data_IF_786242962127
#
_entry.id   IF_786242962127
#
_cell.length_a   1.000
_cell.length_b   1.000
_cell.length_c   1.000
_cell.angle_alpha   90.00
_cell.angle_beta   90.00
_cell.angle_gamma   90.00
#
_symmetry.space_group_name_H-M   'P 1'
#
loop_
_entity.id
_entity.type
_entity.pdbx_description
1 polymer ?
#
# COMPACT_ATOMS: atom_id res chain seq x y z
N UNK A 1 -28.52 -20.87 1.94
CA UNK A 1 -28.20 -21.09 3.21
C UNK A 1 -27.38 -19.27 3.13
N UNK A 2 -28.10 -18.29 4.09
CA UNK A 2 -27.26 -17.54 4.45
C UNK A 2 -26.51 -17.43 5.38
N UNK A 3 -25.01 -17.79 5.33
CA UNK A 3 -24.38 -17.83 6.47
C UNK A 3 -24.54 -16.52 7.66
N UNK A 4 -25.10 -16.48 8.76
CA UNK A 4 -24.83 -15.09 9.71
C UNK A 4 -23.40 -14.98 10.14
N UNK A 5 -23.18 -13.81 9.48
CA UNK A 5 -21.59 -13.46 10.07
C UNK A 5 -20.88 -13.25 11.50
N UNK A 6 -19.75 -13.98 11.76
CA UNK A 6 -19.65 -13.55 13.50
C UNK A 6 -18.96 -12.27 13.47
N UNK A 7 -19.72 -12.22 14.42
CA UNK A 7 -19.30 -10.25 15.10
C UNK A 7 -18.32 -10.46 16.30
N UNK A 8 -16.96 -10.22 15.50
CA UNK A 8 -15.96 -9.95 17.12
C UNK A 8 -15.44 -8.10 17.09
N UNK A 9 -16.71 -7.91 18.43
CA UNK A 9 -16.05 -6.32 18.82
C UNK A 9 -15.54 -6.03 19.97
N UNK A 10 -13.98 -5.06 19.84
CA UNK A 10 -13.88 -4.78 21.44
C UNK A 10 -13.97 -3.31 21.73
N UNK A 11 -14.56 -3.04 22.34
CA UNK A 11 -14.77 -1.18 22.88
C UNK A 11 -13.09 -0.39 22.58
N UNK A 12 -12.06 -1.21 22.58
CA UNK A 12 -10.59 -1.00 23.02
C UNK A 12 -9.52 -1.56 21.76
N UNK A 13 -8.44 -1.60 22.68
CA UNK A 13 -7.70 -2.46 21.14
C UNK A 13 -7.56 -3.67 21.31
N UNK A 14 -6.61 -4.73 20.85
CA UNK A 14 -6.49 -5.73 20.08
C UNK A 14 -5.47 -6.28 20.39
N UNK A 15 -4.95 -7.12 20.87
CA UNK A 15 -3.21 -7.46 20.74
C UNK A 15 -3.19 -8.87 20.68
N UNK A 16 -2.56 -9.29 19.51
CA UNK A 16 -2.71 -10.80 18.98
C UNK A 16 -1.12 -10.83 18.93
N UNK A 17 -0.57 -11.95 20.01
CA UNK A 17 0.45 -12.58 19.80
C UNK A 17 0.52 -14.16 19.55
N UNK A 18 -0.95 -14.27 19.10
CA UNK A 18 -0.96 -15.70 18.37
C UNK A 18 -1.39 -16.12 17.24
N UNK A 19 -2.73 -16.88 16.84
CA UNK A 19 -3.24 -16.79 15.54
C UNK A 19 -4.78 -16.39 15.68
N UNK A 20 -5.15 -15.35 14.79
CA UNK A 20 -7.16 -15.35 14.62
C UNK A 20 -7.01 -15.52 13.11
N UNK A 21 -8.19 -16.66 12.83
CA UNK A 21 -8.50 -16.60 12.28
C UNK A 21 -9.70 -17.26 12.14
N UNK A 22 -10.36 -16.13 10.53
CA UNK A 22 -11.50 -16.24 10.21
C UNK A 22 -11.97 -17.09 8.93
N UNK A 23 -12.60 -18.27 9.30
CA UNK A 23 -13.30 -19.20 8.37
C UNK A 23 -14.23 -19.30 7.64
N UNK A 24 -14.57 -18.11 8.16
CA UNK A 24 -16.54 -18.22 7.67
C UNK A 24 -16.08 -16.06 7.79
N UNK A 25 -17.11 -16.13 6.86
CA UNK A 25 -17.78 -14.43 6.73
C UNK A 25 -17.60 -13.67 7.93
N UNK A 26 -16.74 -12.86 8.59
CA UNK A 26 -16.52 -12.07 9.95
C UNK A 26 -16.68 -10.85 10.29
N UNK A 27 -16.86 -10.31 10.82
CA UNK A 27 -17.03 -8.64 11.37
C UNK A 27 -16.05 -8.73 12.10
N UNK A 28 -14.94 -7.58 11.72
CA UNK A 28 -13.53 -7.57 13.13
C UNK A 28 -13.88 -5.98 13.58
N UNK A 29 -14.27 -5.70 14.92
CA UNK A 29 -14.45 -4.47 15.28
C UNK A 29 -13.30 -3.71 16.29
N UNK A 30 -12.57 -2.79 16.44
CA UNK A 30 -11.73 -2.39 17.66
C UNK A 30 -11.18 -0.98 17.07
N UNK A 31 -10.71 0.04 17.98
CA UNK A 31 -10.02 0.71 17.84
C UNK A 31 -8.85 1.07 17.59
N UNK A 32 -8.09 -0.05 18.17
CA UNK A 32 -6.53 -0.32 17.44
C UNK A 32 -6.18 -2.35 17.07
N UNK A 33 -5.49 -2.42 16.94
CA UNK A 33 -5.19 -3.78 16.44
C UNK A 33 -3.66 -3.59 16.46
N UNK A 34 -2.90 -4.04 17.27
CA UNK A 34 -1.69 -4.43 17.38
C UNK A 34 -1.13 -5.99 17.55
N UNK A 35 -0.66 -6.14 16.34
CA UNK A 35 -0.58 -7.93 15.66
C UNK A 35 1.16 -7.63 16.08
N UNK A 36 1.52 -8.93 16.63
CA UNK A 36 2.30 -9.00 16.78
C UNK A 36 2.55 -10.72 16.15
N UNK A 37 1.84 -11.42 15.98
CA UNK A 37 1.43 -13.02 15.35
C UNK A 37 0.66 -12.97 14.17
N UNK A 38 -0.22 -14.32 14.16
CA UNK A 38 -1.07 -14.06 12.56
C UNK A 38 -2.31 -13.70 12.76
N UNK A 39 -2.54 -12.94 11.70
CA UNK A 39 -4.06 -12.84 11.26
C UNK A 39 -4.86 -13.37 9.89
N UNK A 40 -5.23 -14.02 9.64
CA UNK A 40 -5.68 -14.94 8.31
C UNK A 40 -7.25 -14.72 8.68
N UNK A 41 -7.50 -13.95 7.00
CA UNK A 41 -9.17 -14.43 6.50
C UNK A 41 -9.02 -15.73 5.31
N UNK A 42 -9.75 -16.62 5.53
CA UNK A 42 -9.90 -17.53 4.54
C UNK A 42 -11.35 -17.26 3.48
N UNK A 43 -12.21 -16.01 4.24
CA UNK A 43 -13.13 -15.90 3.34
C UNK A 43 -13.76 -14.63 3.84
N UNK A 44 -14.21 -13.85 3.38
CA UNK A 44 -14.52 -12.04 3.16
C UNK A 44 -15.01 -11.68 5.15
N UNK A 45 -14.18 -10.61 5.30
CA UNK A 45 -13.54 -10.41 6.59
C UNK A 45 -13.63 -8.83 6.52
N UNK A 46 -14.25 -8.03 6.88
CA UNK A 46 -14.83 -6.86 7.70
C UNK A 46 -13.94 -6.57 8.50
N UNK A 47 -13.10 -5.77 8.38
CA UNK A 47 -12.28 -5.23 9.56
C UNK A 47 -12.45 -4.26 9.52
N UNK A 48 -12.68 -2.88 10.94
CA UNK A 48 -12.85 -2.27 11.13
C UNK A 48 -12.17 -1.38 12.78
N UNK A 49 -11.02 -0.83 11.93
CA UNK A 49 -10.58 -0.10 12.91
C UNK A 49 -10.62 1.44 12.89
N UNK A 50 -10.26 2.38 13.98
CA UNK A 50 -10.47 3.33 13.83
C UNK A 50 -9.35 4.54 14.48
N UNK A 51 -8.05 4.02 15.23
CA UNK A 51 -7.23 4.56 15.86
C UNK A 51 -5.86 4.00 15.04
N UNK A 52 -5.52 3.13 15.65
CA UNK A 52 -4.29 2.85 14.94
C UNK A 52 -3.78 0.95 14.12
N UNK A 53 -2.85 0.95 13.33
CA UNK A 53 -3.07 -0.62 13.04
C UNK A 53 -1.31 -0.74 12.93
N UNK A 54 -0.60 -1.26 13.90
CA UNK A 54 0.17 -1.76 13.82
C UNK A 54 0.69 -2.89 13.59
N UNK A 55 1.42 -3.63 12.71
CA UNK A 55 1.53 -4.85 12.21
C UNK A 55 3.02 -4.73 12.22
N UNK A 56 3.65 -6.23 13.10
CA UNK A 56 4.61 -6.99 12.99
C UNK A 56 4.79 -7.80 12.67
N UNK A 57 4.08 -8.86 13.03
CA UNK A 57 3.68 -10.25 12.57
C UNK A 57 3.02 -9.96 10.84
N UNK A 58 2.51 -11.58 11.00
CA UNK A 58 1.72 -11.37 9.33
C UNK A 58 0.12 -11.33 9.36
N UNK A 59 -0.36 -10.19 8.51
CA UNK A 59 -1.71 -9.74 8.42
C UNK A 59 -2.06 -10.47 6.79
N UNK A 60 -2.99 -11.47 6.99
CA UNK A 60 -3.06 -12.34 5.31
C UNK A 60 -4.88 -12.29 5.08
N UNK A 61 -5.56 -11.61 3.96
CA UNK A 61 -6.78 -11.63 3.75
C UNK A 61 -6.86 -12.05 1.82
N UNK A 62 -7.31 -13.16 2.14
CA UNK A 62 -7.33 -14.12 0.79
C UNK A 62 -8.92 -13.30 -0.21
N UNK A 63 -9.45 -12.75 0.47
CA UNK A 63 -10.95 -12.22 0.41
C UNK A 63 -10.66 -11.19 -0.79
N UNK A 64 -11.51 -11.54 -1.49
CA UNK A 64 -11.69 -10.24 -2.87
C UNK A 64 -12.66 -9.20 -2.82
N UNK A 65 -12.91 -9.12 -1.07
CA UNK A 65 -13.59 -8.08 -1.05
C UNK A 65 -12.75 -6.89 -0.58
N UNK A 66 -12.92 -5.63 -0.71
CA UNK A 66 -12.24 -4.58 -0.20
C UNK A 66 -12.10 -4.65 1.39
N UNK A 67 -10.76 -4.79 1.63
CA UNK A 67 -10.46 -4.21 2.97
C UNK A 67 -10.37 -2.67 3.06
N UNK A 68 -11.07 -1.82 3.88
CA UNK A 68 -11.65 -0.34 3.76
C UNK A 68 -10.90 -0.14 5.35
N UNK A 69 -9.78 -0.01 5.72
CA UNK A 69 -9.05 1.11 6.59
C UNK A 69 -8.99 2.59 6.97
N UNK A 70 -9.96 3.20 8.19
CA UNK A 70 -9.68 4.51 8.19
C UNK A 70 -8.74 4.78 9.70
N UNK A 71 -7.52 5.39 9.40
CA UNK A 71 -6.55 5.23 10.75
C UNK A 71 -6.22 6.55 10.86
N UNK A 72 -6.02 6.78 12.41
CA UNK A 72 -5.10 8.09 12.90
C UNK A 72 -3.27 7.37 12.08
N UNK A 73 -2.96 5.62 12.32
CA UNK A 73 -1.61 5.66 11.96
C UNK A 73 -1.97 4.11 11.40
N UNK A 74 -1.11 4.14 10.66
CA UNK A 74 -0.60 2.69 10.64
C UNK A 74 0.49 2.61 10.22
N UNK A 75 1.08 1.35 10.71
CA UNK A 75 2.38 1.31 11.32
C UNK A 75 2.46 -0.63 10.26
N UNK A 76 3.44 -0.99 9.53
CA UNK A 76 3.55 -1.86 9.11
C UNK A 76 5.15 -2.43 9.09
N UNK A 77 5.87 -3.58 10.19
CA UNK A 77 6.76 -4.11 10.21
C UNK A 77 7.26 -5.57 9.91
N UNK A 78 6.38 -5.67 9.73
CA UNK A 78 5.77 -7.25 9.04
C UNK A 78 5.37 -7.14 7.62
N UNK A 79 4.52 -8.63 7.46
CA UNK A 79 4.00 -8.83 6.29
C UNK A 79 2.76 -8.62 6.34
N UNK A 80 1.93 -7.90 5.00
CA UNK A 80 0.63 -7.74 4.31
C UNK A 80 0.42 -8.18 3.71
N UNK A 81 -0.80 -8.62 3.29
CA UNK A 81 -0.89 -9.55 2.00
C UNK A 81 -2.73 -9.96 2.06
N UNK A 82 -3.12 -8.75 1.43
CA UNK A 82 -4.13 -8.20 0.92
C UNK A 82 -4.79 -8.36 -0.79
N UNK A 83 -5.80 -9.05 -1.06
CA UNK A 83 -6.36 -8.75 -2.42
C UNK A 83 -6.70 -7.19 -2.67
N UNK A 84 -7.27 -6.66 -1.86
CA UNK A 84 -7.54 -5.35 -2.03
C UNK A 84 -7.85 -4.80 -1.41
N UNK A 85 -7.18 -3.82 -1.12
CA UNK A 85 -6.72 -3.06 0.16
C UNK A 85 -6.87 -1.43 0.33
N UNK A 86 -7.98 -0.69 0.59
CA UNK A 86 -7.99 0.66 1.04
C UNK A 86 -7.67 1.92 1.95
N UNK A 87 -6.67 2.38 1.86
CA UNK A 87 -6.07 2.74 3.29
C UNK A 87 -6.88 4.49 3.51
N UNK A 88 -7.25 4.66 4.01
CA UNK A 88 -7.31 6.46 4.60
C UNK A 88 -6.79 6.86 5.40
N UNK A 89 -6.65 8.16 5.84
CA UNK A 89 -6.46 8.54 7.35
C UNK A 89 -4.82 9.57 7.32
N UNK A 90 -4.04 9.73 8.19
CA UNK A 90 -3.02 10.34 8.66
C UNK A 90 -1.88 10.16 7.79
N UNK A 91 -1.39 8.46 9.05
CA UNK A 91 0.15 8.37 8.16
C UNK A 91 0.25 6.96 8.33
N UNK A 92 1.07 6.68 6.99
CA UNK A 92 1.57 5.23 6.87
C UNK A 92 2.85 5.34 7.02
N UNK A 93 3.31 4.37 7.84
CA UNK A 93 4.97 4.10 8.24
C UNK A 93 5.54 2.54 7.57
N UNK A 94 5.72 2.14 6.61
CA UNK A 94 5.69 0.95 6.27
C UNK A 94 7.38 0.28 6.00
N UNK A 95 7.57 -0.50 7.09
CA UNK A 95 9.24 -1.22 7.06
C UNK A 95 9.20 -2.40 6.80
N UNK A 96 8.13 -3.03 6.22
CA UNK A 96 7.65 -4.53 6.18
C UNK A 96 7.11 -4.59 4.67
N UNK A 97 6.57 -5.26 4.39
CA UNK A 97 6.08 -6.03 3.03
C UNK A 97 4.41 -5.54 3.11
N UNK A 98 3.85 -4.92 2.40
CA UNK A 98 2.72 -4.54 1.78
C UNK A 98 2.01 -4.93 0.68
N UNK A 99 1.70 -6.29 0.37
CA UNK A 99 1.45 -6.70 -0.69
C UNK A 99 -0.16 -6.94 -1.25
N UNK A 100 -0.52 -6.76 -2.57
CA UNK A 100 -1.92 -6.96 -3.28
C UNK A 100 -2.60 -6.96 -4.63
N UNK A 101 -3.45 -7.13 -4.76
CA UNK A 101 -3.48 -6.84 -6.48
C UNK A 101 -4.21 -5.48 -6.78
N UNK A 102 -4.83 -4.95 -5.75
CA UNK A 102 -4.81 -3.49 -6.01
C UNK A 102 -4.75 -2.83 -4.50
N UNK A 103 -3.80 -2.07 -3.91
CA UNK A 103 -3.78 -1.12 -3.32
C UNK A 103 -4.33 0.40 -3.47
N UNK A 104 -4.64 0.73 -2.81
CA UNK A 104 -5.29 2.34 -2.66
C UNK A 104 -4.89 3.00 -1.44
N UNK A 105 -4.18 3.85 -1.68
CA UNK A 105 -3.78 4.40 -0.57
C UNK A 105 -3.54 5.99 -0.07
N UNK A 106 -4.61 6.59 0.39
CA UNK A 106 -4.94 7.97 0.82
C UNK A 106 -4.98 8.53 1.44
N UNK A 107 -3.22 8.58 2.32
CA UNK A 107 -2.97 9.19 3.62
C UNK A 107 -2.13 10.51 3.68
N UNK A 108 -2.71 11.16 4.62
CA UNK A 108 -1.74 12.82 4.70
C UNK A 108 -0.51 12.43 4.27
N UNK A 109 0.41 11.34 5.06
CA UNK A 109 1.95 10.80 5.22
C UNK A 109 1.66 9.94 4.61
N UNK A 110 2.66 9.66 3.81
CA UNK A 110 3.47 8.36 3.64
C UNK A 110 5.01 7.99 3.69
N UNK A 111 5.38 7.29 4.37
CA UNK A 111 6.70 7.01 4.51
C UNK A 111 6.78 5.18 4.16
N UNK A 112 7.31 4.98 2.93
CA UNK A 112 7.99 3.92 2.64
C UNK A 112 9.14 3.59 2.35
N UNK A 113 10.02 2.58 3.89
CA UNK A 113 11.09 2.45 3.91
C UNK A 113 11.54 0.81 3.52
N UNK A 114 10.06 0.20 3.14
CA UNK A 114 10.70 -1.40 2.07
C UNK A 114 9.69 -1.31 0.87
N UNK A 115 9.00 -2.30 0.76
CA UNK A 115 8.28 -2.63 0.09
C UNK A 115 6.69 -2.30 0.05
N UNK A 116 6.09 -1.70 -0.92
CA UNK A 116 5.14 -1.52 -1.27
C UNK A 116 4.62 -1.87 -2.49
N UNK A 117 4.11 -3.32 -2.89
CA UNK A 117 3.57 -3.52 -4.03
C UNK A 117 2.48 -3.96 -4.68
N UNK A 118 1.46 -4.39 -5.44
CA UNK A 118 0.40 -4.65 -6.26
C UNK A 118 0.62 -5.58 -7.76
N UNK A 119 -0.25 -6.58 -7.58
CA UNK A 119 -0.02 -7.19 -8.98
C UNK A 119 -0.80 -6.77 -9.92
N UNK A 120 -1.75 -5.76 -9.74
CA UNK A 120 -2.48 -5.14 -10.59
C UNK A 120 -1.94 -3.07 -10.58
N UNK A 121 -2.22 -2.78 -9.54
CA UNK A 121 -2.23 -1.29 -9.20
C UNK A 121 -1.90 -0.86 -7.50
N UNK A 122 -0.82 -0.37 -7.51
CA UNK A 122 -0.68 0.32 -6.58
C UNK A 122 -1.39 2.11 -6.68
N UNK A 123 -1.83 2.72 -5.73
CA UNK A 123 -2.30 4.02 -5.83
C UNK A 123 -1.91 4.66 -4.37
N UNK A 124 -1.16 5.44 -4.71
CA UNK A 124 -0.84 6.86 -3.67
C UNK A 124 -0.97 7.93 -3.40
N UNK A 125 -1.68 8.38 -2.72
CA UNK A 125 -1.88 9.99 -2.54
C UNK A 125 -2.08 10.67 -1.03
N UNK A 126 -0.85 11.62 -0.84
CA UNK A 126 -0.66 12.11 0.07
C UNK A 126 0.68 13.13 0.22
N UNK A 127 1.45 13.72 1.00
CA UNK A 127 2.55 13.67 1.28
C UNK A 127 3.63 11.83 1.16
N UNK A 128 4.02 11.99 0.11
CA UNK A 128 5.10 10.44 -0.50
C UNK A 128 6.09 10.72 -0.26
N UNK A 129 7.03 9.75 0.56
CA UNK A 129 8.40 9.40 0.73
C UNK A 129 8.58 8.21 0.49
N UNK A 130 9.51 7.72 -0.33
CA UNK A 130 10.18 6.74 -0.86
C UNK A 130 11.67 6.34 -0.72
N UNK A 131 12.07 6.05 0.41
CA UNK A 131 13.29 5.88 1.13
C UNK A 131 14.41 5.21 -0.17
N UNK A 132 15.45 5.61 0.44
CA UNK A 132 16.82 5.01 -0.59
C UNK A 132 16.78 3.56 -1.00
N UNK A 133 16.06 2.78 -0.14
CA UNK A 133 16.27 1.23 -0.17
C UNK A 133 15.28 0.65 -0.40
N UNK A 134 13.67 1.57 -0.51
CA UNK A 134 12.66 1.37 -0.77
C UNK A 134 11.62 1.22 -2.10
N UNK A 135 10.84 0.11 -2.38
CA UNK A 135 10.41 0.25 -3.54
C UNK A 135 8.83 0.31 -3.41
N UNK A 136 8.38 0.76 -4.43
CA UNK A 136 7.03 1.14 -5.14
C UNK A 136 7.05 0.12 -6.15
N UNK A 137 5.96 -0.52 -6.34
CA UNK A 137 5.78 -1.58 -7.60
C UNK A 137 4.28 -1.60 -7.56
N UNK A 138 3.92 -1.14 -9.03
CA UNK A 138 2.45 -1.56 -9.47
C UNK A 138 1.94 -2.55 -10.61
N UNK A 139 1.92 -3.65 -10.65
CA UNK A 139 2.38 -4.57 -11.71
C UNK A 139 1.59 -4.26 -12.71
N UNK A 140 0.66 -3.66 -13.13
CA UNK A 140 0.27 -3.01 -14.91
C UNK A 140 0.31 -1.72 -14.52
N UNK A 141 -0.09 -0.54 -13.21
CA UNK A 141 -0.01 0.76 -13.05
C UNK A 141 0.58 0.85 -11.62
N UNK A 142 1.17 2.32 -11.37
CA UNK A 142 1.82 2.79 -10.27
C UNK A 142 1.13 4.18 -10.70
N UNK A 143 0.74 4.12 -9.73
CA UNK A 143 -0.37 6.09 -10.11
C UNK A 143 0.45 6.82 -8.20
N UNK A 144 0.78 8.24 -8.70
CA UNK A 144 1.28 8.82 -7.89
C UNK A 144 0.83 10.25 -7.60
N UNK A 145 -0.46 10.53 -6.69
CA UNK A 145 -0.70 12.01 -6.82
C UNK A 145 -0.06 12.40 -5.29
N UNK A 146 0.97 12.69 -5.23
CA UNK A 146 1.85 13.62 -4.07
C UNK A 146 1.18 14.79 -3.99
N UNK A 147 0.96 15.17 -2.60
CA UNK A 147 0.56 16.55 -2.27
C UNK A 147 1.96 17.39 -2.20
N UNK A 148 3.40 16.60 -1.22
CA UNK A 148 3.99 17.69 -1.74
C UNK A 148 4.87 18.21 -2.59
N UNK A 149 5.21 18.96 -2.58
CA UNK A 149 6.73 19.83 -4.04
C UNK A 149 7.16 20.17 -3.38
N UNK A 150 8.87 19.87 -3.93
CA UNK A 150 8.65 18.86 -5.03
C UNK A 150 8.92 18.06 -4.62
N UNK A 151 7.98 16.56 -5.27
CA UNK A 151 7.94 14.97 -5.06
C UNK A 151 9.10 14.57 -5.18
N UNK A 152 10.25 13.68 -4.40
CA UNK A 152 11.38 13.33 -4.20
C UNK A 152 11.27 11.84 -3.95
N UNK A 153 12.03 10.60 -5.33
CA UNK A 153 11.90 9.49 -5.33
C UNK A 153 13.43 9.26 -4.78
N UNK A 154 13.62 8.52 -3.68
CA UNK A 154 14.86 8.16 -3.16
C UNK A 154 15.24 6.83 -3.44
N UNK A 155 14.03 6.46 -3.80
CA UNK A 155 14.22 4.39 -3.55
C UNK A 155 13.99 4.13 -5.41
N UNK A 156 13.02 2.65 -5.61
CA UNK A 156 12.79 2.40 -6.87
C UNK A 156 11.32 2.86 -7.01
N UNK A 157 10.97 3.18 -7.99
CA UNK A 157 8.97 3.33 -8.73
C UNK A 157 9.88 2.15 -10.40
N UNK A 158 8.73 1.02 -9.80
CA UNK A 158 8.71 0.23 -11.03
C UNK A 158 7.09 -0.08 -11.37
N UNK A 159 6.84 -0.45 -12.33
CA UNK A 159 5.32 -1.12 -12.97
C UNK A 159 6.10 -2.15 -14.15
N UNK A 160 5.20 -2.93 -14.50
CA UNK A 160 5.48 -3.76 -15.83
C UNK A 160 5.02 -2.69 -16.88
N UNK A 161 4.19 -1.66 -16.61
CA UNK A 161 3.00 -0.89 -18.31
C UNK A 161 3.42 0.10 -17.67
N UNK A 162 2.52 0.51 -16.82
CA UNK A 162 2.76 2.40 -16.85
C UNK A 162 2.62 2.99 -15.42
N UNK A 163 3.72 4.09 -15.29
CA UNK A 163 3.95 4.89 -13.68
C UNK A 163 3.41 6.17 -14.31
N UNK A 164 2.14 6.22 -14.02
CA UNK A 164 1.31 7.88 -13.69
C UNK A 164 1.99 8.74 -12.35
N UNK A 165 2.60 10.13 -12.45
CA UNK A 165 3.12 11.20 -11.44
C UNK A 165 2.31 12.14 -11.77
N UNK A 166 1.09 12.57 -10.82
CA UNK A 166 0.76 14.02 -10.95
C UNK A 166 1.09 14.85 -9.72
N UNK A 167 2.06 15.81 -10.65
CA UNK A 167 2.59 16.90 -9.53
C UNK A 167 3.01 17.84 -10.53
N UNK A 168 3.29 19.15 -9.32
CA UNK A 168 3.98 20.36 -10.48
C UNK A 168 5.61 19.50 -10.37
N UNK A 169 6.25 19.73 -9.54
CA UNK A 169 7.45 19.10 -9.55
C UNK A 169 8.04 17.83 -9.05
N UNK A 170 8.63 17.19 -9.92
CA UNK A 170 9.15 15.93 -9.69
C UNK A 170 10.61 15.85 -9.98
N UNK A 171 11.78 15.26 -8.58
CA UNK A 171 12.62 14.98 -8.59
C UNK A 171 12.82 13.74 -8.48
N UNK A 172 13.77 12.75 -9.92
CA UNK A 172 13.69 11.47 -9.19
C UNK A 172 15.52 11.55 -8.55
N UNK A 173 16.15 11.34 -7.65
CA UNK A 173 17.08 11.01 -6.98
C UNK A 173 17.44 9.45 -7.08
N UNK A 174 16.09 8.11 -7.27
CA UNK A 174 16.31 6.97 -6.99
C UNK A 174 15.98 6.18 -8.80
N UNK A 175 15.38 4.97 -8.66
CA UNK A 175 15.69 4.46 -10.01
C UNK A 175 13.98 4.29 -10.47
N UNK A 176 13.97 4.68 -11.66
CA UNK A 176 12.40 4.69 -12.32
C UNK A 176 12.60 3.43 -13.38
N UNK A 177 11.93 2.38 -13.40
CA UNK A 177 12.06 0.92 -14.44
C UNK A 177 10.46 0.33 -14.94
N UNK A 178 10.70 0.17 -15.40
CA UNK A 178 9.39 0.28 -16.66
C UNK A 178 9.73 -1.01 -17.53
N UNK A 179 10.16 -2.10 -17.09
CA UNK A 179 10.21 -3.09 -18.39
C UNK A 179 9.61 -2.67 -19.64
N UNK A 180 10.44 -3.84 -20.60
CA UNK A 180 9.71 -3.53 -22.27
C UNK A 180 8.19 -4.48 -22.58
N UNK A 181 7.65 -3.89 -22.04
CA UNK A 181 5.96 -4.32 -22.87
C UNK A 181 5.81 -2.92 -24.15
N UNK A 182 4.48 -3.68 -24.62
CA UNK A 182 4.26 -2.65 -26.27
C UNK A 182 3.77 -1.48 -25.23
N UNK A 183 3.41 -1.22 -24.09
CA UNK A 183 2.74 -0.49 -23.46
C UNK A 183 3.60 -0.08 -22.30
N UNK A 184 4.38 0.36 -22.83
CA UNK A 184 5.68 0.97 -21.27
C UNK A 184 5.55 2.59 -21.61
N UNK A 185 5.12 3.11 -20.48
CA UNK A 185 4.93 4.10 -20.21
C UNK A 185 5.27 5.02 -18.95
N UNK A 186 6.23 6.16 -19.28
CA UNK A 186 5.96 7.01 -18.08
C UNK A 186 5.35 8.36 -18.41
N UNK A 187 3.92 8.51 -17.64
CA UNK A 187 3.51 9.20 -17.87
C UNK A 187 3.42 10.87 -16.77
N UNK A 188 3.88 11.76 -17.07
CA UNK A 188 3.75 13.00 -15.92
C UNK A 188 2.66 13.99 -16.41
N UNK A 189 1.57 13.93 -15.49
CA UNK A 189 0.60 14.73 -15.69
C UNK A 189 0.44 16.35 -15.50
N UNK A 190 -0.03 17.18 -15.51
CA UNK A 190 0.27 18.66 -15.16
C UNK A 190 1.31 19.64 -15.79
N UNK A 191 1.30 20.60 -15.30
CA UNK A 191 2.43 21.28 -15.41
C UNK A 191 3.64 21.21 -14.60
N UNK A 192 4.27 20.09 -15.16
CA UNK A 192 5.31 19.35 -13.99
C UNK A 192 6.90 19.61 -14.38
N UNK A 193 7.39 20.27 -13.59
CA UNK A 193 8.64 20.36 -13.80
C UNK A 193 9.78 19.18 -13.36
N UNK A 194 10.47 18.44 -14.61
CA UNK A 194 10.75 16.96 -13.95
C UNK A 194 12.50 17.25 -14.13
N UNK A 195 13.30 16.75 -13.10
CA UNK A 195 14.37 16.80 -12.79
C UNK A 195 14.78 15.17 -12.51
N UNK A 196 15.45 14.72 -13.38
CA UNK A 196 16.12 13.51 -13.35
C UNK A 196 17.77 12.99 -12.80
N UNK A 197 17.93 13.30 -11.57
CA UNK A 197 19.46 13.04 -11.37
C UNK A 197 19.91 11.75 -11.06
N UNK A 198 19.63 10.60 -11.34
CA UNK A 198 19.80 9.25 -11.13
C UNK A 198 18.62 8.49 -12.65
N UNK A 199 18.69 6.92 -12.72
CA UNK A 199 18.37 6.36 -13.92
C UNK A 199 17.05 6.19 -13.62
N UNK A 200 16.75 6.07 -15.17
CA UNK A 200 15.39 5.52 -15.69
C UNK A 200 15.66 4.99 -16.99
N UNK A 201 14.87 3.88 -16.98
CA UNK A 201 15.00 2.35 -17.88
C UNK A 201 13.51 2.41 -17.87
N UNK A 202 13.34 2.92 -19.03
CA UNK A 202 11.69 2.32 -20.17
C UNK A 202 12.34 1.13 -21.44
N UNK A 203 11.47 0.32 -21.11
CA UNK A 203 11.84 -0.72 -22.24
C UNK A 203 13.50 -1.70 -22.59
N UNK A 204 13.63 -2.23 -23.38
CA UNK A 204 15.00 -2.55 -23.78
C UNK A 204 14.93 -2.23 -25.15
N UNK A 205 16.13 -1.07 -25.01
CA UNK A 205 16.93 -0.65 -26.25
C UNK A 205 17.46 -1.90 -27.29
N UNK A 206 16.50 -2.23 -28.38
CA UNK A 206 17.19 -3.09 -29.03
C UNK A 206 17.51 -2.48 -30.04
#
# INVERSE_FOLDING_TARGET
ESEIPCIFSLENSCHNLGTIVFKKPSEFVCKSLFNEGDVKSETSAKISLSEYFENSGTFASNSKDLVKLHLIKFQNDGQIDCENLYLTGNQLVNKGTLNGQVLDVQMNEILNQATLQSEKRLSLSGSVTNDVTASLFGGEKLILTPKQTPFVNLGRLSSNEEIEITTPTFHNKGVIYIPSTQQACLSLKGTCEFLNLNKIEIGECR
#
